data_IF_562199686203
#
_entry.id   IF_562199686203
#
_cell.length_a   1.000
_cell.length_b   1.000
_cell.length_c   1.000
_cell.angle_alpha   90.00
_cell.angle_beta   90.00
_cell.angle_gamma   90.00
#
_symmetry.space_group_name_H-M   'P 1'
#
loop_
_entity.id
_entity.type
_entity.pdbx_description
1 polymer ?
#
# COMPACT_ATOMS: atom_id res chain seq x y z
N UNK A 1 -26.15 1.07 12.53
CA UNK A 1 -25.23 1.57 11.50
C UNK A 1 -25.56 1.21 10.53
N UNK A 2 -25.69 2.73 9.54
CA UNK A 2 -26.56 2.54 8.05
C UNK A 2 -25.24 2.67 6.95
N UNK A 3 -25.30 1.34 6.51
CA UNK A 3 -24.71 1.84 5.31
C UNK A 3 -25.15 1.77 3.89
N UNK A 4 -24.66 3.37 3.54
CA UNK A 4 -25.22 4.23 2.57
C UNK A 4 -24.17 3.75 1.40
N UNK A 5 -25.37 3.79 -0.07
CA UNK A 5 -24.14 3.40 -1.50
C UNK A 5 -23.21 4.26 -1.77
N UNK A 6 -22.00 4.24 -2.58
CA UNK A 6 -21.04 5.08 -3.30
C UNK A 6 -21.84 6.24 -3.51
N UNK A 7 -20.30 7.50 -2.76
CA UNK A 7 -20.56 8.57 -2.81
C UNK A 7 -20.67 9.09 -4.46
N UNK A 8 -21.44 9.79 -5.15
CA UNK A 8 -21.36 10.29 -6.49
C UNK A 8 -20.78 11.13 -6.59
N UNK A 9 -21.02 12.41 -5.34
CA UNK A 9 -20.45 13.82 -5.58
C UNK A 9 -20.62 14.01 -4.07
N UNK A 10 -19.72 14.85 -3.43
CA UNK A 10 -19.63 15.70 -2.52
C UNK A 10 -19.51 17.38 -2.45
N UNK A 11 -20.74 18.04 -2.68
CA UNK A 11 -21.08 19.61 -2.19
C UNK A 11 -20.77 19.98 -1.46
N UNK A 12 -20.97 21.39 -1.00
CA UNK A 12 -20.55 21.99 0.22
C UNK A 12 -20.73 21.08 1.78
N UNK A 13 -22.30 21.07 1.62
CA UNK A 13 -22.75 20.67 3.44
C UNK A 13 -23.69 19.11 3.21
N UNK A 14 -23.59 18.59 1.60
CA UNK A 14 -24.44 17.25 0.89
C UNK A 14 -23.44 16.79 0.54
N UNK A 15 -24.00 15.27 0.82
CA UNK A 15 -23.52 14.44 -0.32
C UNK A 15 -24.09 13.82 -0.88
N UNK A 16 -23.91 13.44 -2.46
CA UNK A 16 -25.28 12.97 -3.35
C UNK A 16 -24.45 11.37 -3.10
N UNK A 17 -25.63 10.38 -3.47
CA UNK A 17 -24.87 8.94 -3.56
C UNK A 17 -25.53 8.33 -4.87
N UNK A 18 -24.92 7.16 -4.90
CA UNK A 18 -24.94 7.09 -6.79
C UNK A 18 -26.50 6.14 -6.94
N UNK A 19 -27.29 6.31 -5.90
CA UNK A 19 -28.44 6.16 -6.03
C UNK A 19 -29.07 7.22 -6.05
N UNK A 20 -28.60 8.34 -6.16
CA UNK A 20 -29.58 9.84 -6.60
C UNK A 20 -30.07 10.58 -5.08
N UNK A 21 -30.09 9.51 -3.89
CA UNK A 21 -30.06 10.17 -2.30
C UNK A 21 -29.33 11.41 -1.86
N UNK A 22 -29.44 12.18 -1.64
CA UNK A 22 -29.17 12.92 -0.92
C UNK A 22 -29.14 13.48 0.50
N UNK A 23 -27.78 13.68 1.18
CA UNK A 23 -27.63 13.92 3.08
C UNK A 23 -26.86 14.53 3.27
N UNK A 24 -26.78 15.00 4.37
CA UNK A 24 -26.16 16.35 4.41
C UNK A 24 -24.85 16.02 5.73
N UNK A 25 -23.97 16.35 5.80
CA UNK A 25 -23.22 15.68 6.83
C UNK A 25 -22.31 17.12 7.28
N UNK A 26 -21.87 16.76 8.48
CA UNK A 26 -20.85 18.38 9.49
C UNK A 26 -19.49 17.97 9.04
N UNK A 27 -19.59 16.58 8.54
CA UNK A 27 -17.98 16.10 8.67
C UNK A 27 -17.99 15.15 7.99
N UNK A 28 -16.12 14.79 7.21
CA UNK A 28 -16.52 13.67 5.98
C UNK A 28 -15.07 13.31 6.67
N UNK A 29 -14.88 12.21 6.82
CA UNK A 29 -13.35 11.60 7.02
C UNK A 29 -13.33 10.33 6.26
N UNK A 30 -12.34 10.20 5.54
CA UNK A 30 -11.54 9.79 4.38
C UNK A 30 -11.19 8.32 5.19
N UNK A 31 -11.11 7.34 5.85
CA UNK A 31 -10.92 6.25 6.00
C UNK A 31 -10.56 5.02 4.64
N UNK A 32 -10.04 5.47 3.49
CA UNK A 32 -10.14 4.88 2.20
C UNK A 32 -9.07 4.43 1.73
N UNK A 33 -7.77 4.21 3.27
CA UNK A 33 -6.52 3.93 3.25
C UNK A 33 -5.42 5.02 2.85
N UNK A 34 -3.99 4.80 2.80
CA UNK A 34 -2.74 4.98 2.51
C UNK A 34 -2.62 4.65 0.94
N UNK A 35 -1.41 5.06 -0.07
CA UNK A 35 -0.90 4.59 -0.89
C UNK A 35 0.51 4.97 -0.64
N UNK A 36 1.45 3.65 -1.12
CA UNK A 36 2.91 3.83 -0.93
C UNK A 36 3.50 4.94 -1.86
N UNK A 37 4.26 5.77 -1.10
CA UNK A 37 5.27 6.51 -1.76
C UNK A 37 6.29 6.26 -2.78
N UNK A 38 6.89 4.91 -2.12
CA UNK A 38 8.09 4.68 -2.55
C UNK A 38 8.26 4.88 -4.00
N UNK A 39 6.72 4.69 -4.75
CA UNK A 39 7.08 4.68 -6.47
C UNK A 39 7.15 6.06 -6.63
N UNK A 40 7.57 7.26 -5.84
CA UNK A 40 7.69 8.50 -5.78
C UNK A 40 9.31 8.84 -6.04
N UNK A 41 9.61 8.29 -5.00
CA UNK A 41 11.08 8.76 -5.07
C UNK A 41 12.36 7.66 -5.80
N UNK A 42 12.05 6.23 -5.12
CA UNK A 42 12.51 5.10 -5.48
C UNK A 42 12.07 5.06 -7.62
N UNK A 43 13.44 5.13 -8.03
CA UNK A 43 13.27 4.91 -9.72
C UNK A 43 13.24 3.32 -10.17
N UNK A 44 13.16 2.99 -11.45
CA UNK A 44 13.29 1.70 -11.38
C UNK A 44 12.68 1.12 -10.44
N UNK A 45 11.44 0.88 -10.21
CA UNK A 45 10.94 0.49 -8.93
C UNK A 45 9.63 -0.65 -9.75
N UNK A 46 9.40 -0.90 -11.22
CA UNK A 46 8.03 -1.99 -11.53
C UNK A 46 8.72 -3.12 -11.19
N UNK A 47 10.07 -3.72 -10.78
CA UNK A 47 10.25 -5.15 -10.66
C UNK A 47 10.07 -5.19 -9.41
N UNK A 48 10.01 -4.22 -8.20
CA UNK A 48 9.16 -4.55 -6.87
C UNK A 48 7.71 -4.19 -6.47
N UNK A 49 7.34 -2.86 -7.04
CA UNK A 49 5.98 -2.46 -6.68
C UNK A 49 5.14 -2.03 -8.22
N UNK A 50 4.07 -2.70 -7.96
CA UNK A 50 3.09 -1.80 -9.10
C UNK A 50 3.08 -0.43 -9.29
N UNK A 51 2.02 0.04 -9.88
CA UNK A 51 2.14 1.68 -10.08
C UNK A 51 0.88 2.10 -9.19
N UNK A 52 0.71 1.38 -8.47
CA UNK A 52 -0.44 1.74 -7.19
C UNK A 52 0.68 1.83 -6.04
N UNK A 53 1.68 0.91 -6.03
CA UNK A 53 2.28 1.02 -4.78
C UNK A 53 2.59 -0.27 -4.23
N UNK A 54 2.09 -1.34 -4.62
CA UNK A 54 1.82 -2.72 -4.03
C UNK A 54 2.96 -3.46 -4.40
N UNK A 55 3.53 -3.87 -3.32
CA UNK A 55 4.66 -4.82 -3.41
C UNK A 55 4.39 -6.14 -4.45
N UNK A 56 4.96 -6.32 -5.33
CA UNK A 56 5.04 -7.28 -6.11
C UNK A 56 6.24 -8.54 -5.31
N UNK A 57 7.30 -8.21 -5.36
CA UNK A 57 8.50 -8.86 -5.03
C UNK A 57 9.27 -8.11 -3.81
N UNK A 58 10.15 -9.11 -2.42
CA UNK A 58 10.32 -8.30 -1.68
C UNK A 58 12.18 -8.57 -1.88
N UNK A 59 12.42 -8.97 -3.20
CA UNK A 59 13.89 -8.80 -3.10
C UNK A 59 13.84 -8.07 -4.53
N UNK A 60 14.21 -6.77 -4.86
CA UNK A 60 15.03 -6.15 -6.19
C UNK A 60 16.34 -6.49 -6.15
N UNK A 61 16.33 -5.51 -7.24
CA UNK A 61 17.96 -5.35 -8.34
C UNK A 61 19.14 -4.63 -7.12
N UNK A 62 19.87 -4.79 -7.88
CA UNK A 62 21.31 -4.17 -6.32
C UNK A 62 21.38 -3.94 -5.48
N UNK A 63 20.99 -5.20 -4.93
CA UNK A 63 20.84 -5.46 -3.60
C UNK A 63 19.62 -4.78 -2.66
N UNK A 64 19.21 -3.76 -3.39
CA UNK A 64 17.80 -3.22 -2.72
C UNK A 64 16.75 -4.64 -2.49
N UNK A 65 16.28 -4.17 -0.99
CA UNK A 65 14.67 -5.08 -0.46
C UNK A 65 13.42 -4.32 -0.34
N UNK A 66 12.91 -4.63 0.24
CA UNK A 66 11.26 -4.41 0.52
C UNK A 66 10.94 -4.98 1.44
N UNK A 67 10.59 -4.53 2.65
CA UNK A 67 9.33 -4.82 3.24
C UNK A 67 8.50 -3.92 3.78
N UNK A 68 7.31 -4.74 4.12
CA UNK A 68 6.09 -4.49 4.87
C UNK A 68 5.32 -3.40 4.01
N UNK A 69 5.37 -3.58 2.71
CA UNK A 69 4.58 -3.06 1.76
C UNK A 69 3.69 -4.33 0.99
N UNK A 70 3.84 -5.07 1.40
CA UNK A 70 3.08 -6.39 1.20
C UNK A 70 0.92 -6.74 1.77
N UNK A 71 0.53 -5.62 2.58
CA UNK A 71 -0.55 -5.03 2.90
C UNK A 71 -1.05 -6.47 3.79
N UNK A 72 -0.09 -7.20 4.24
CA UNK A 72 -0.15 -8.87 5.17
C UNK A 72 -0.21 -7.90 6.79
N UNK A 73 0.06 -6.62 7.30
CA UNK A 73 -0.21 -6.44 8.61
C UNK A 73 1.78 -7.39 9.19
N UNK A 74 1.86 -7.37 10.49
CA UNK A 74 2.79 -7.62 11.04
C UNK A 74 3.56 -8.70 11.04
N UNK A 75 2.57 -9.95 10.91
CA UNK A 75 3.03 -10.90 10.51
C UNK A 75 3.50 -11.41 9.10
N UNK A 76 3.58 -10.64 7.89
CA UNK A 76 3.86 -10.61 6.79
C UNK A 76 5.22 -9.61 6.56
N UNK A 77 5.46 -8.44 7.42
CA UNK A 77 6.50 -7.87 8.21
C UNK A 77 7.63 -8.53 8.13
N UNK A 78 7.51 -9.65 8.87
CA UNK A 78 8.32 -10.11 9.68
C UNK A 78 8.50 -11.76 8.60
N UNK A 79 7.82 -12.31 7.92
CA UNK A 79 8.39 -13.34 7.02
C UNK A 79 9.22 -12.28 5.94
N UNK A 80 8.98 -11.09 5.24
CA UNK A 80 9.73 -10.46 4.56
C UNK A 80 11.12 -10.30 5.17
N UNK A 81 11.07 -10.04 6.89
CA UNK A 81 12.62 -9.03 7.29
C UNK A 81 13.61 -10.90 7.26
N UNK A 82 12.73 -11.84 7.57
CA UNK A 82 13.47 -13.46 7.85
C UNK A 82 13.98 -13.61 6.46
N UNK A 83 13.15 -13.51 5.55
CA UNK A 83 14.08 -13.91 3.78
C UNK A 83 15.12 -12.70 3.59
N UNK A 84 15.18 -11.64 3.32
CA UNK A 84 15.96 -10.77 3.55
C UNK A 84 17.00 -11.22 4.62
N UNK A 85 16.95 -11.21 5.49
CA UNK A 85 18.20 -11.85 6.39
C UNK A 85 19.34 -12.88 5.76
N UNK A 86 18.49 -14.12 5.35
CA UNK A 86 18.63 -15.31 5.17
C UNK A 86 19.52 -14.67 3.34
N UNK A 87 19.19 -13.82 2.61
CA UNK A 87 19.58 -13.70 1.51
C UNK A 87 20.72 -12.84 1.97
N UNK A 88 20.97 -11.83 2.38
CA UNK A 88 21.87 -11.43 2.78
C UNK A 88 22.81 -12.02 3.59
N UNK A 89 22.73 -12.99 4.07
CA UNK A 89 23.42 -14.57 4.91
C UNK A 89 23.93 -15.14 3.67
N UNK A 90 23.34 -15.47 2.73
CA UNK A 90 23.93 -16.57 1.58
C UNK A 90 24.88 -15.84 0.75
N UNK A 91 24.84 -13.97 0.40
CA UNK A 91 25.80 -13.23 -0.51
C UNK A 91 27.12 -12.81 0.24
N UNK A 92 26.88 -12.99 1.84
CA UNK A 92 27.81 -12.74 2.22
C UNK A 92 28.79 -14.05 3.11
N UNK A 93 28.21 -15.33 2.96
CA UNK A 93 28.96 -16.23 2.91
C UNK A 93 29.51 -16.92 1.93
N UNK A 94 29.36 -16.34 0.26
CA UNK A 94 29.82 -16.35 -1.01
C UNK A 94 30.71 -15.47 -0.52
N UNK A 95 30.84 -14.69 -0.53
CA UNK A 95 32.86 -13.84 -0.55
C UNK A 95 33.17 -13.96 0.35
N UNK A 96 33.66 -15.36 1.47
CA UNK A 96 34.57 -15.87 2.26
C UNK A 96 35.59 -16.86 1.14
#
# INVERSE_FOLDING_TARGET
MKVLPGILEIKEHTVVFDNGDEHQFDAIIFATRYKNIATKWLKDYSSIFLEDGTLINWKGENGLYCTGFSKGGIAAISMDAKAIADDIKTIRGDKI
#
